data_IF_554799102349
#
_entry.id   IF_554799102349
#
_cell.length_a   1.000
_cell.length_b   1.000
_cell.length_c   1.000
_cell.angle_alpha   90.00
_cell.angle_beta   90.00
_cell.angle_gamma   90.00
#
_symmetry.space_group_name_H-M   'P 1'
#
loop_
_entity.id
_entity.type
_entity.pdbx_description
1 polymer ?
2 water ?
#
# COMPACT_ATOMS: atom_id res chain seq x y z
N UNK A 32 -21.96 -13.29 5.66
CA UNK A 32 -21.53 -11.91 5.27
C UNK A 32 -20.29 -11.90 4.32
N UNK A 33 -20.54 -11.70 3.02
CA UNK A 33 -19.56 -11.94 1.92
C UNK A 33 -18.58 -10.78 1.56
N UNK A 34 -17.45 -10.73 2.27
CA UNK A 34 -16.39 -9.72 2.09
C UNK A 34 -15.81 -9.67 0.69
N UNK A 35 -15.65 -8.46 0.17
CA UNK A 35 -15.04 -8.29 -1.14
C UNK A 35 -13.53 -8.45 -0.97
N UNK A 36 -12.85 -8.90 -2.04
CA UNK A 36 -11.40 -8.70 -2.04
C UNK A 36 -11.09 -7.18 -2.10
N UNK A 37 -9.95 -6.77 -1.57
CA UNK A 37 -9.51 -5.37 -1.69
C UNK A 37 -9.45 -4.89 -3.12
N UNK A 38 -9.83 -3.63 -3.35
CA UNK A 38 -9.52 -3.12 -4.68
C UNK A 38 -8.01 -2.97 -4.77
N UNK A 39 -7.47 -3.04 -5.99
CA UNK A 39 -6.06 -2.80 -6.24
C UNK A 39 -5.58 -1.58 -5.48
N UNK A 40 -6.28 -0.48 -5.63
CA UNK A 40 -5.83 0.76 -5.04
C UNK A 40 -6.91 1.34 -4.18
N UNK A 41 -6.55 2.06 -3.13
CA UNK A 41 -7.56 2.89 -2.45
C UNK A 41 -6.96 4.13 -1.79
N UNK A 42 -7.80 4.96 -1.21
CA UNK A 42 -7.27 6.12 -0.53
C UNK A 42 -6.78 5.68 0.81
N UNK A 43 -5.60 6.19 1.18
CA UNK A 43 -5.07 6.01 2.51
C UNK A 43 -5.11 7.31 3.29
N UNK A 44 -5.49 7.17 4.54
CA UNK A 44 -5.73 8.28 5.39
C UNK A 44 -4.94 8.10 6.67
N UNK A 45 -4.13 9.12 6.97
CA UNK A 45 -3.41 9.14 8.22
C UNK A 45 -4.03 10.30 8.97
N UNK A 46 -4.75 9.97 10.03
CA UNK A 46 -5.36 10.95 10.91
C UNK A 46 -4.38 11.71 11.78
N UNK A 47 -4.68 13.01 11.95
CA UNK A 47 -4.06 13.83 12.97
C UNK A 47 -2.52 13.73 12.84
N UNK A 48 -2.02 14.03 11.65
CA UNK A 48 -0.60 13.97 11.37
C UNK A 48 0.02 15.35 11.47
N UNK A 49 1.26 15.39 11.93
CA UNK A 49 1.97 16.65 12.02
C UNK A 49 2.05 17.44 10.68
N UNK A 50 1.59 18.68 10.68
CA UNK A 50 1.66 19.54 9.48
C UNK A 50 3.04 19.82 8.92
N UNK A 51 4.00 20.23 9.75
CA UNK A 51 5.40 20.34 9.32
C UNK A 51 5.87 19.14 8.48
N UNK A 52 5.62 17.93 8.98
CA UNK A 52 6.03 16.73 8.24
C UNK A 52 5.15 16.54 6.99
N UNK A 53 3.85 16.88 7.07
CA UNK A 53 3.03 16.82 5.86
C UNK A 53 3.69 17.66 4.80
N UNK A 54 4.03 18.90 5.13
CA UNK A 54 4.71 19.78 4.18
C UNK A 54 6.06 19.23 3.68
N UNK A 55 6.89 18.79 4.58
CA UNK A 55 8.11 18.10 4.21
C UNK A 55 7.86 16.99 3.17
N UNK A 56 6.88 16.14 3.46
CA UNK A 56 6.61 14.98 2.65
C UNK A 56 6.03 15.37 1.30
N UNK A 57 5.03 16.26 1.24
CA UNK A 57 4.47 16.72 -0.03
C UNK A 57 5.51 17.38 -0.90
N UNK A 58 6.42 18.16 -0.30
CA UNK A 58 7.58 18.73 -1.00
C UNK A 58 8.48 17.69 -1.64
N UNK A 59 8.85 16.70 -0.83
CA UNK A 59 9.72 15.64 -1.31
C UNK A 59 9.07 14.94 -2.54
N UNK A 60 7.78 14.58 -2.40
CA UNK A 60 7.02 13.89 -3.43
C UNK A 60 6.98 14.68 -4.72
N UNK A 61 6.61 15.94 -4.58
CA UNK A 61 6.50 16.86 -5.69
C UNK A 61 7.84 16.92 -6.43
N UNK A 62 8.95 17.02 -5.68
CA UNK A 62 10.31 17.05 -6.27
C UNK A 62 10.60 15.74 -6.99
N UNK A 63 10.31 14.64 -6.31
CA UNK A 63 10.63 13.32 -6.80
C UNK A 63 9.81 13.00 -8.04
N UNK A 64 8.58 13.46 -8.06
CA UNK A 64 7.72 13.23 -9.19
C UNK A 64 8.03 14.16 -10.35
N UNK A 65 8.49 15.37 -10.06
CA UNK A 65 9.06 16.23 -11.09
C UNK A 65 10.34 15.71 -11.71
N UNK A 66 11.20 15.09 -10.91
CA UNK A 66 12.46 14.59 -11.45
C UNK A 66 12.33 13.27 -12.15
N UNK A 67 11.15 12.68 -12.14
CA UNK A 67 11.01 11.25 -12.35
C UNK A 67 9.92 10.89 -13.34
N UNK A 68 8.94 11.79 -13.49
CA UNK A 68 7.71 11.55 -14.27
C UNK A 68 6.69 10.57 -13.70
N UNK A 69 7.02 9.94 -12.56
CA UNK A 69 6.17 8.90 -11.89
C UNK A 69 5.09 9.43 -10.97
N UNK A 70 3.94 8.76 -10.91
CA UNK A 70 2.89 9.18 -9.94
C UNK A 70 3.42 9.22 -8.49
N UNK A 71 2.90 10.19 -7.76
CA UNK A 71 3.13 10.42 -6.33
C UNK A 71 2.89 9.15 -5.53
N UNK A 72 1.72 8.54 -5.70
CA UNK A 72 1.29 7.37 -4.91
C UNK A 72 2.18 6.17 -5.11
N UNK A 73 2.71 6.03 -6.32
CA UNK A 73 3.79 5.07 -6.63
C UNK A 73 5.17 5.36 -5.99
N UNK A 74 5.62 6.60 -6.10
CA UNK A 74 6.86 6.99 -5.40
C UNK A 74 6.70 6.68 -3.94
N UNK A 75 5.51 6.96 -3.40
CA UNK A 75 5.26 6.87 -1.97
C UNK A 75 5.19 5.41 -1.50
N UNK A 76 4.29 4.63 -2.11
CA UNK A 76 4.21 3.21 -1.82
C UNK A 76 5.62 2.60 -1.84
N UNK A 77 6.36 2.88 -2.89
CA UNK A 77 7.64 2.24 -3.03
C UNK A 77 8.60 2.68 -1.90
N UNK A 78 8.54 3.97 -1.53
CA UNK A 78 9.35 4.52 -0.45
C UNK A 78 8.93 3.90 0.87
N UNK A 79 7.63 3.70 1.02
CA UNK A 79 7.15 3.11 2.24
C UNK A 79 7.68 1.72 2.40
N UNK A 80 7.84 0.98 1.31
CA UNK A 80 8.12 -0.40 1.55
C UNK A 80 9.61 -0.74 1.58
N UNK A 81 10.43 -0.05 0.78
CA UNK A 81 11.89 -0.09 0.96
C UNK A 81 12.41 0.68 2.19
N UNK A 82 12.13 1.97 2.22
CA UNK A 82 12.81 2.81 3.21
C UNK A 82 12.27 2.67 4.61
N UNK A 83 10.99 2.28 4.75
CA UNK A 83 10.42 2.11 6.04
C UNK A 83 10.27 0.65 6.41
N UNK A 84 9.46 -0.12 5.70
CA UNK A 84 9.20 -1.44 6.22
C UNK A 84 10.38 -2.36 6.06
N UNK A 85 11.05 -2.29 4.91
CA UNK A 85 12.15 -3.23 4.66
C UNK A 85 13.28 -2.96 5.63
N UNK A 86 13.66 -1.68 5.77
CA UNK A 86 14.71 -1.25 6.70
C UNK A 86 14.42 -1.72 8.14
N UNK A 87 13.20 -1.51 8.62
CA UNK A 87 12.88 -1.91 9.99
C UNK A 87 12.58 -3.40 10.21
N UNK A 88 11.92 -4.06 9.27
CA UNK A 88 11.53 -5.47 9.43
C UNK A 88 12.48 -6.47 8.78
N UNK A 89 13.24 -6.02 7.79
CA UNK A 89 14.04 -6.94 7.00
C UNK A 89 13.24 -7.69 5.96
N UNK A 90 13.94 -8.30 5.00
CA UNK A 90 13.34 -8.82 3.78
C UNK A 90 12.42 -9.99 4.03
N UNK A 91 12.64 -10.68 5.14
CA UNK A 91 11.95 -11.94 5.46
C UNK A 91 10.55 -11.74 5.99
N UNK A 92 10.44 -10.95 7.05
CA UNK A 92 9.15 -10.65 7.63
C UNK A 92 8.28 -9.84 6.63
N UNK A 93 8.92 -9.00 5.83
CA UNK A 93 8.21 -8.28 4.78
C UNK A 93 7.58 -9.28 3.80
N UNK A 94 8.36 -10.26 3.37
CA UNK A 94 7.89 -11.20 2.37
C UNK A 94 6.79 -12.04 2.99
N UNK A 95 6.92 -12.34 4.27
CA UNK A 95 5.89 -13.13 4.94
C UNK A 95 4.58 -12.36 5.09
N UNK A 96 4.67 -11.07 5.37
CA UNK A 96 3.46 -10.28 5.53
C UNK A 96 2.73 -10.20 4.18
N UNK A 97 3.48 -9.78 3.14
CA UNK A 97 3.02 -9.71 1.76
C UNK A 97 2.39 -10.99 1.35
N UNK A 98 3.02 -12.11 1.70
CA UNK A 98 2.53 -13.43 1.32
C UNK A 98 1.19 -13.71 1.98
N UNK A 99 1.14 -13.45 3.29
CA UNK A 99 -0.08 -13.56 4.09
C UNK A 99 -1.22 -12.77 3.46
N UNK A 100 -0.93 -11.57 2.96
CA UNK A 100 -1.99 -10.77 2.35
C UNK A 100 -2.44 -11.40 1.05
N UNK A 101 -1.48 -11.68 0.18
CA UNK A 101 -1.71 -12.35 -1.07
C UNK A 101 -2.60 -13.57 -0.84
N UNK A 102 -2.29 -14.32 0.21
CA UNK A 102 -3.11 -15.46 0.60
C UNK A 102 -4.52 -15.09 0.95
N UNK A 103 -4.69 -14.17 1.91
CA UNK A 103 -6.04 -13.81 2.32
C UNK A 103 -6.81 -13.38 1.12
N UNK A 104 -6.16 -12.61 0.25
CA UNK A 104 -6.88 -12.01 -0.85
C UNK A 104 -7.35 -13.08 -1.79
N UNK A 105 -6.53 -14.12 -1.97
CA UNK A 105 -6.87 -15.21 -2.88
C UNK A 105 -8.05 -15.97 -2.33
N UNK A 106 -8.10 -16.25 -1.02
CA UNK A 106 -9.28 -16.90 -0.48
C UNK A 106 -10.53 -16.07 -0.65
N UNK A 107 -10.42 -14.77 -0.34
CA UNK A 107 -11.58 -13.89 -0.41
C UNK A 107 -12.12 -13.87 -1.82
N UNK A 108 -11.22 -13.91 -2.78
CA UNK A 108 -11.60 -13.77 -4.14
C UNK A 108 -12.32 -15.06 -4.57
N UNK A 109 -11.83 -16.21 -4.11
CA UNK A 109 -12.47 -17.48 -4.42
C UNK A 109 -13.88 -17.57 -3.79
N UNK A 110 -14.00 -17.20 -2.52
CA UNK A 110 -15.29 -17.17 -1.82
C UNK A 110 -16.32 -16.21 -2.45
N UNK A 111 -15.80 -15.10 -2.97
CA UNK A 111 -16.60 -14.07 -3.62
C UNK A 111 -17.04 -14.52 -5.00
N UNK A 112 -16.15 -15.21 -5.71
CA UNK A 112 -16.47 -15.76 -7.04
C UNK A 112 -17.50 -16.87 -6.93
N UNK A 113 -17.34 -17.78 -5.97
CA UNK A 113 -18.36 -18.81 -5.81
C UNK A 113 -19.70 -18.19 -5.40
N UNK A 114 -19.69 -17.30 -4.40
CA UNK A 114 -20.93 -16.66 -4.02
C UNK A 114 -21.63 -16.09 -5.23
N UNK A 115 -20.88 -15.47 -6.14
CA UNK A 115 -21.52 -14.65 -7.19
C UNK A 115 -21.86 -15.25 -8.56
N UNK A 116 -21.60 -16.52 -8.88
CA UNK A 116 -22.26 -16.93 -10.14
C UNK A 116 -23.68 -17.54 -9.99
N UNK A 117 -24.44 -16.95 -9.05
CA UNK A 117 -25.74 -17.48 -8.58
C UNK A 117 -26.50 -16.47 -7.69
#
# INVERSE_FOLDING_TARGET
>A
XGSSHHHHHHSSGRENLYFQGHXGKKKNKKTEVQQPDPMRKNWIMENMDSGVIYLLESWLKAKSQETGKEISDIFANAVEFNIVLKDWGKEKLEETNTEYQNQQRKLRKTYIEYYDREXKGS
#
